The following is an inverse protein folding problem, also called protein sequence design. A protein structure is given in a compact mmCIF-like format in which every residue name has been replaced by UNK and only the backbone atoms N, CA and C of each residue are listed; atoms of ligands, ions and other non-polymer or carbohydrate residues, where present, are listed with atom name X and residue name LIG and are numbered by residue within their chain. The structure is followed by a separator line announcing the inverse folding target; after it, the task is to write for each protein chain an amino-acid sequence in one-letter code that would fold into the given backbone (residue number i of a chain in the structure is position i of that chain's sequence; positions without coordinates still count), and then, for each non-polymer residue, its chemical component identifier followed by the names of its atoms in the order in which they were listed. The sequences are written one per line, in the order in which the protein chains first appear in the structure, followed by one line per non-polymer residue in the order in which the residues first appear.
data_IF_629386141897
#
_entry.id   IF_629386141897
#
_cell.length_a   1.000
_cell.length_b   1.000
_cell.length_c   1.000
_cell.angle_alpha   90.00
_cell.angle_beta   90.00
_cell.angle_gamma   90.00
#
_symmetry.space_group_name_H-M   'P 1'
#
loop_
_entity.id
_entity.type
_entity.pdbx_description
1 polymer ?
#
# COMPACT_ATOMS: atom_id res chain seq x y z
N UNK A 1 -40.82 9.12 17.62
CA UNK A 1 -39.38 9.23 17.33
C UNK A 1 -39.33 8.14 18.58
N UNK A 2 -38.27 7.36 17.93
CA UNK A 2 -37.03 6.56 18.78
C UNK A 2 -37.10 4.67 18.84
N UNK A 3 -38.13 4.34 17.80
CA UNK A 3 -37.93 2.50 18.23
C UNK A 3 -37.04 1.94 17.71
N UNK A 4 -36.01 2.96 16.77
CA UNK A 4 -35.43 1.61 15.93
C UNK A 4 -33.84 1.82 16.07
N UNK A 5 -33.11 2.42 16.60
CA UNK A 5 -31.91 3.23 16.68
C UNK A 5 -31.48 1.89 18.10
N UNK A 6 -32.19 1.38 18.72
CA UNK A 6 -31.56 0.38 19.72
C UNK A 6 -30.17 -0.65 19.29
N UNK A 7 -30.62 -1.42 18.39
CA UNK A 7 -29.86 -2.58 17.33
C UNK A 7 -28.76 -1.60 17.02
N UNK A 8 -28.67 -0.35 16.50
CA UNK A 8 -27.56 0.22 15.65
C UNK A 8 -26.56 0.38 17.23
N UNK A 9 -27.11 0.71 18.47
CA UNK A 9 -26.31 1.40 19.35
C UNK A 9 -25.76 -0.13 19.91
N UNK A 10 -26.09 -0.87 19.90
CA UNK A 10 -25.78 -2.36 20.52
C UNK A 10 -24.98 -2.34 19.85
N UNK A 11 -24.93 -2.83 18.41
CA UNK A 11 -24.12 -3.06 17.79
C UNK A 11 -22.45 -2.17 17.28
N UNK A 12 -22.67 -0.94 17.82
CA UNK A 12 -21.31 0.02 18.07
C UNK A 12 -21.09 -0.23 18.75
N UNK A 13 -21.83 -0.07 20.39
CA UNK A 13 -20.47 -0.95 21.51
C UNK A 13 -20.06 -2.34 21.49
N UNK A 14 -20.96 -3.40 20.80
CA UNK A 14 -19.87 -4.47 20.63
C UNK A 14 -19.26 -4.31 19.72
N UNK A 15 -18.71 -3.49 18.75
CA UNK A 15 -17.73 -3.33 17.60
C UNK A 15 -17.00 -2.45 18.32
N UNK A 16 -17.15 -2.05 19.28
CA UNK A 16 -16.03 -0.39 19.98
C UNK A 16 -15.33 -1.56 21.35
N UNK A 17 -16.25 -2.47 22.25
CA UNK A 17 -15.65 -3.52 23.01
C UNK A 17 -14.98 -4.52 22.14
N UNK A 18 -15.32 -5.18 21.03
CA UNK A 18 -14.34 -6.02 20.16
C UNK A 18 -13.07 -5.68 19.80
N UNK A 19 -13.02 -4.07 19.27
CA UNK A 19 -11.70 -3.13 19.36
C UNK A 19 -11.13 -2.87 20.19
N UNK A 20 -11.18 -2.47 21.77
CA UNK A 20 -10.89 -2.51 23.43
C UNK A 20 -10.06 -3.75 23.63
N UNK A 21 -11.20 -5.10 23.21
CA UNK A 21 -10.71 -6.20 23.39
C UNK A 21 -9.35 -7.06 22.45
N UNK A 22 -9.77 -6.83 21.18
CA UNK A 22 -8.44 -6.35 20.11
C UNK A 22 -6.98 -6.19 20.54
N UNK A 23 -6.93 -4.54 21.19
CA UNK A 23 -6.44 -3.90 21.60
C UNK A 23 -5.61 -4.01 22.29
N UNK A 24 -6.10 -4.23 23.56
CA UNK A 24 -5.78 -5.01 24.55
C UNK A 24 -5.30 -6.66 24.33
N UNK A 25 -5.46 -7.38 23.86
CA UNK A 25 -4.75 -8.67 23.56
C UNK A 25 -3.87 -8.35 22.65
N UNK A 26 -3.77 -7.22 21.65
CA UNK A 26 -2.72 -7.36 20.40
C UNK A 26 -1.23 -6.18 21.78
N UNK A 27 -1.69 -5.23 22.62
CA UNK A 27 -0.39 -4.97 23.39
C UNK A 27 -0.45 -5.76 24.32
N UNK A 28 -1.14 -6.36 25.28
CA UNK A 28 -0.17 -7.66 26.01
C UNK A 28 0.03 -8.91 25.41
N UNK A 29 0.11 -9.24 24.11
CA UNK A 29 0.50 -9.82 23.77
C UNK A 29 2.53 -9.71 23.88
N UNK A 30 2.98 -11.02 24.65
CA UNK A 30 4.46 -10.34 24.96
C UNK A 30 5.26 -9.71 23.85
N UNK A 31 5.53 -8.42 24.15
CA UNK A 31 6.60 -8.72 22.61
C UNK A 31 8.23 -9.55 22.97
N UNK A 32 7.89 -10.00 22.08
CA UNK A 32 9.41 -11.10 21.92
C UNK A 32 10.39 -10.35 22.72
N UNK A 33 11.01 -10.99 23.80
CA UNK A 33 12.54 -10.51 24.51
C UNK A 33 13.26 -10.55 24.10
N UNK A 34 13.75 -10.44 23.00
CA UNK A 34 14.88 -10.04 21.47
C UNK A 34 14.68 -9.95 20.30
N UNK A 35 15.04 -9.50 19.72
CA UNK A 35 15.15 -8.97 18.29
C UNK A 35 16.10 -10.03 17.52
N UNK A 36 15.31 -10.89 16.59
CA UNK A 36 16.42 -11.71 15.78
C UNK A 36 16.82 -11.27 14.50
N UNK A 37 16.62 -9.70 14.36
CA UNK A 37 17.41 -9.31 12.98
C UNK A 37 18.76 -9.17 13.40
N UNK A 38 19.28 -9.85 12.37
CA UNK A 38 21.23 -8.97 11.99
C UNK A 38 21.44 -8.11 11.54
N UNK A 39 22.29 -7.35 13.00
CA UNK A 39 22.12 -5.64 13.23
C UNK A 39 23.58 -4.96 13.18
N UNK A 40 24.37 -6.68 13.79
CA UNK A 40 26.00 -6.69 14.14
C UNK A 40 25.91 -5.64 14.75
N UNK A 41 25.38 -4.87 15.88
CA UNK A 41 25.88 -3.56 16.49
C UNK A 41 26.47 -4.20 17.89
N UNK A 42 27.72 -3.12 18.38
CA UNK A 42 28.37 -3.34 19.30
C UNK A 42 28.31 -2.74 20.74
N UNK A 43 26.97 -2.35 21.04
CA UNK A 43 26.26 -1.71 22.07
C UNK A 43 24.84 -2.68 22.67
N UNK A 44 23.97 -3.20 21.51
CA UNK A 44 22.97 -3.82 21.86
C UNK A 44 23.52 -5.23 21.80
N UNK A 45 22.46 -6.41 23.15
CA UNK A 45 22.86 -7.17 23.84
C UNK A 45 21.82 -8.38 22.48
N UNK A 46 21.53 -8.05 21.87
CA UNK A 46 20.32 -8.55 21.09
C UNK A 46 20.90 -9.81 20.03
N UNK A 47 20.47 -10.97 20.13
CA UNK A 47 21.03 -12.21 19.72
C UNK A 47 22.28 -12.30 18.51
N UNK A 48 21.57 -11.31 17.34
CA UNK A 48 22.73 -11.08 16.58
C UNK A 48 23.36 -9.50 16.23
N UNK A 49 23.54 -9.11 17.01
CA UNK A 49 24.46 -8.08 17.45
C UNK A 49 26.16 -8.83 18.16
N UNK A 50 27.21 -7.79 17.81
CA UNK A 50 28.32 -7.99 18.19
C UNK A 50 28.94 -7.68 19.71
N UNK A 51 27.97 -7.70 20.90
CA UNK A 51 28.53 -6.73 22.05
C UNK A 51 29.36 -7.72 22.31
N UNK A 52 29.10 -8.89 22.93
CA UNK A 52 30.25 -9.75 23.28
C UNK A 52 31.77 -10.18 22.87
N UNK A 53 31.70 -10.17 21.43
CA UNK A 53 32.87 -9.87 20.63
C UNK A 53 33.53 -8.09 20.86
N UNK A 54 33.25 -7.52 21.04
CA UNK A 54 33.77 -6.06 21.24
C UNK A 54 34.34 -5.66 22.14
N UNK A 55 33.53 -6.22 23.79
CA UNK A 55 33.74 -6.45 25.00
C UNK A 55 35.06 -7.53 24.92
N UNK A 56 35.28 -8.75 24.06
CA UNK A 56 36.17 -9.58 24.31
C UNK A 56 37.78 -8.77 23.96
N UNK A 57 37.80 -8.27 22.74
CA UNK A 57 38.80 -7.58 21.50
C UNK A 57 39.28 -6.47 22.77
N UNK A 58 38.02 -5.90 23.38
CA UNK A 58 38.88 -4.62 24.47
C UNK A 58 39.71 -5.00 25.58
N UNK A 59 39.18 -6.27 25.72
CA UNK A 59 39.87 -7.36 27.00
C UNK A 59 40.99 -7.55 26.64
N UNK A 60 41.04 -8.22 25.53
CA UNK A 60 41.68 -9.26 25.00
C UNK A 60 43.76 -8.01 24.09
N UNK A 61 42.93 -7.20 24.16
CA UNK A 61 44.10 -6.00 24.22
C UNK A 61 43.75 -4.46 24.80
N UNK A 62 44.61 -5.29 26.02
CA UNK A 62 44.35 -4.04 27.43
C UNK A 62 45.53 -2.91 27.20
N UNK A 63 46.45 -2.50 26.38
CA UNK A 63 47.28 -1.69 26.17
C UNK A 63 46.79 -0.66 25.28
N UNK A 64 45.75 -1.52 24.37
CA UNK A 64 45.91 -1.08 22.88
C UNK A 64 44.37 0.07 23.36
N UNK A 65 43.85 1.13 22.45
CA UNK A 65 42.82 2.00 22.40
C UNK A 65 41.73 1.38 21.93
N UNK A 66 40.73 1.14 22.30
CA UNK A 66 39.37 0.58 21.58
C UNK A 66 38.66 1.64 21.07
N UNK A 67 38.33 2.15 19.73
CA UNK A 67 37.72 3.86 18.95
C UNK A 67 36.37 2.72 18.29
N UNK A 68 35.29 3.33 18.68
CA UNK A 68 34.33 3.07 17.70
C UNK A 68 34.25 4.11 17.05
N UNK A 69 34.03 3.66 15.49
CA UNK A 69 33.84 4.68 14.37
C UNK A 69 32.37 4.89 14.35
N UNK A 70 31.89 6.42 14.75
CA UNK A 70 30.05 7.02 14.30
C UNK A 70 30.50 7.56 13.20
N UNK A 71 31.27 8.42 12.42
CA UNK A 71 31.69 8.95 11.61
C UNK A 71 32.18 8.62 10.54
N UNK A 72 32.10 8.98 9.15
CA UNK A 72 32.96 8.85 7.96
C UNK A 72 34.45 8.00 8.18
N UNK A 73 34.76 7.43 7.60
CA UNK A 73 36.15 6.36 7.70
C UNK A 73 37.03 7.93 7.31
N UNK A 74 36.73 8.54 6.33
CA UNK A 74 38.09 10.20 5.93
C UNK A 74 37.98 10.81 7.07
N UNK A 75 37.01 10.95 8.10
CA UNK A 75 37.31 12.16 9.35
C UNK A 75 37.96 11.11 10.66
N UNK A 76 37.63 9.53 10.70
CA UNK A 76 37.81 8.88 11.81
C UNK A 76 38.92 8.22 12.02
N UNK A 77 39.61 7.69 10.72
CA UNK A 77 40.69 7.08 10.47
C UNK A 77 42.12 7.80 11.20
N UNK A 78 42.76 7.26 12.03
CA UNK A 78 43.76 8.43 12.54
C UNK A 78 45.16 8.01 11.03
N UNK A 79 46.50 8.71 11.03
CA UNK A 79 47.28 8.55 10.27
C UNK A 79 48.79 7.78 10.68
N UNK A 80 48.69 7.71 11.92
CA UNK A 80 49.44 6.83 12.60
C UNK A 80 49.30 5.15 11.91
N UNK A 81 50.75 4.27 12.04
CA UNK A 81 50.51 2.76 11.61
C UNK A 81 50.78 2.37 12.26
N UNK A 82 50.54 0.31 12.25
CA UNK A 82 50.40 -0.14 13.68
C UNK A 82 48.89 -0.69 13.94
N UNK A 83 48.02 -0.33 13.53
CA UNK A 83 46.60 -0.36 14.22
C UNK A 83 45.56 -1.18 13.22
N UNK A 84 44.57 -1.36 14.02
CA UNK A 84 43.77 -2.31 13.17
C UNK A 84 42.39 -2.06 13.21
N UNK A 85 41.91 -1.73 11.76
CA UNK A 85 40.37 -1.69 11.68
C UNK A 85 39.48 -3.12 11.93
N UNK A 86 38.27 -2.67 12.08
CA UNK A 86 37.53 -3.61 12.24
C UNK A 86 36.10 -3.26 11.87
N UNK A 87 35.84 -4.11 10.85
CA UNK A 87 34.37 -4.15 10.07
C UNK A 87 33.87 -5.74 10.21
N UNK A 88 32.41 -5.70 11.05
CA UNK A 88 31.78 -6.99 11.52
C UNK A 88 29.90 -7.09 11.35
N UNK A 89 29.91 -7.26 9.55
CA UNK A 89 28.41 -7.14 9.16
C UNK A 89 28.03 -7.59 8.30
N UNK A 90 26.59 -7.39 7.86
CA UNK A 90 26.03 -7.84 6.54
C UNK A 90 26.23 -7.33 5.19
N UNK A 91 26.32 -6.24 5.42
CA UNK A 91 27.23 -5.34 4.60
C UNK A 91 27.75 -3.94 4.59
N UNK A 92 28.26 -3.60 3.86
CA UNK A 92 29.34 -2.39 3.77
C UNK A 92 28.98 -1.03 2.96
N UNK A 93 28.61 -0.06 3.75
CA UNK A 93 28.09 0.76 2.73
C UNK A 93 28.95 2.05 2.86
N UNK A 94 29.93 2.47 2.32
CA UNK A 94 30.79 3.26 2.31
C UNK A 94 30.78 4.20 0.80
N UNK A 95 31.03 5.59 1.56
CA UNK A 95 31.23 7.09 0.12
C UNK A 95 33.09 6.71 -0.53
N UNK A 96 33.17 7.02 -1.57
CA UNK A 96 34.22 6.90 -2.41
C UNK A 96 35.53 7.76 -1.12
N UNK A 97 35.31 8.88 -1.01
CA UNK A 97 36.49 9.13 0.05
C UNK A 97 36.15 7.97 1.32
N UNK A 98 35.49 7.66 1.78
CA UNK A 98 35.81 6.75 3.25
C UNK A 98 36.56 5.14 2.79
N UNK A 99 36.15 5.32 1.34
CA UNK A 99 36.97 4.12 0.73
C UNK A 99 38.61 4.34 0.40
N UNK A 100 38.75 5.68 -0.60
CA UNK A 100 40.14 5.69 -0.85
C UNK A 100 40.72 5.55 0.67
N UNK A 101 40.28 6.37 1.72
CA UNK A 101 40.87 6.66 3.40
C UNK A 101 41.23 5.22 3.92
N UNK A 102 40.37 4.45 3.55
CA UNK A 102 40.65 3.01 4.17
C UNK A 102 41.61 2.26 3.21
N UNK A 103 41.75 2.41 2.19
CA UNK A 103 43.18 1.82 1.50
C UNK A 103 44.32 2.68 1.54
N UNK A 104 44.38 4.01 1.73
CA UNK A 104 45.37 4.53 2.21
C UNK A 104 45.63 4.23 3.85
N UNK A 105 44.90 4.00 4.52
CA UNK A 105 44.97 3.74 6.02
C UNK A 105 45.96 1.89 6.04
N UNK A 106 45.43 1.50 4.87
CA UNK A 106 46.30 0.08 5.55
C UNK A 106 47.52 0.06 4.25
N UNK A 107 47.24 0.94 2.63
CA UNK A 107 48.70 0.85 2.48
C UNK A 107 50.10 1.74 2.74
N UNK A 108 49.58 2.23 4.32
CA UNK A 108 50.62 2.95 5.20
C UNK A 108 50.93 2.38 6.18
N UNK A 109 50.55 0.95 6.16
CA UNK A 109 51.17 -0.28 7.55
C UNK A 109 50.35 -0.55 8.41
N UNK A 110 48.71 -0.20 8.08
CA UNK A 110 47.93 -0.24 9.23
C UNK A 110 47.07 -2.07 8.66
N UNK A 111 45.87 -2.63 9.47
CA UNK A 111 45.51 -3.54 9.07
C UNK A 111 43.49 -3.67 8.85
N UNK A 112 42.98 -4.37 8.22
CA UNK A 112 41.63 -4.06 7.87
C UNK A 112 41.30 -5.19 8.28
N UNK A 113 40.64 -6.07 9.53
CA UNK A 113 39.57 -6.80 9.08
C UNK A 113 38.03 -6.90 8.68
N UNK A 114 37.45 -7.56 7.77
CA UNK A 114 36.45 -7.43 7.26
C UNK A 114 35.88 -8.67 7.48
N UNK A 115 35.25 -8.64 8.06
CA UNK A 115 33.92 -9.84 8.27
C UNK A 115 32.51 -9.34 7.63
N UNK A 116 32.60 -9.97 6.83
CA UNK A 116 31.44 -9.82 5.28
C UNK A 116 30.91 -10.77 4.60
N UNK A 117 29.62 -11.26 4.59
CA UNK A 117 29.62 -12.40 3.41
C UNK A 117 29.96 -12.25 1.91
N UNK A 118 30.11 -10.77 1.34
CA UNK A 118 30.66 -10.10 0.60
C UNK A 118 31.60 -9.06 0.18
N UNK A 119 32.49 -9.20 -0.15
CA UNK A 119 33.21 -8.28 -0.58
C UNK A 119 32.75 -6.96 -1.11
N UNK A 120 32.93 -5.99 -0.82
CA UNK A 120 32.66 -4.50 -1.39
C UNK A 120 33.75 -4.74 -2.86
N UNK A 121 33.25 -4.49 -3.80
CA UNK A 121 33.48 -4.32 -5.01
C UNK A 121 34.46 -3.71 -5.68
N UNK A 122 34.68 -2.72 -5.23
CA UNK A 122 35.53 -1.41 -5.12
C UNK A 122 37.11 -1.95 -4.38
N UNK A 123 36.80 -2.31 -2.88
CA UNK A 123 37.96 -3.30 -2.74
C UNK A 123 38.31 -4.69 -3.19
N UNK A 124 37.50 -5.06 -3.95
CA UNK A 124 37.79 -6.34 -4.60
C UNK A 124 38.74 -6.19 -6.28
N UNK A 125 38.39 -4.90 -6.51
CA UNK A 125 38.78 -4.32 -7.53
C UNK A 125 40.00 -3.77 -7.12
N UNK A 126 40.59 -2.94 -6.61
CA UNK A 126 41.50 -2.54 -6.10
C UNK A 126 42.57 -3.38 -5.60
N UNK A 127 42.26 -4.43 -4.81
CA UNK A 127 43.24 -5.46 -4.51
C UNK A 127 43.05 -6.61 -5.70
N UNK A 128 42.80 -6.50 -6.97
CA UNK A 128 42.81 -7.32 -8.06
C UNK A 128 42.62 -8.64 -7.19
N UNK A 129 40.86 -9.14 -6.80
CA UNK A 129 41.09 -10.21 -5.73
C UNK A 129 40.63 -11.36 -6.99
N UNK A 130 39.88 -10.65 -7.56
CA UNK A 130 39.19 -11.53 -8.98
C UNK A 130 39.70 -12.04 -10.24
N UNK A 131 40.20 -13.07 -10.61
CA UNK A 131 40.33 -13.65 -11.98
C UNK A 131 38.83 -13.91 -12.91
N UNK A 132 38.29 -14.02 -12.35
CA UNK A 132 36.87 -14.59 -12.80
C UNK A 132 35.92 -13.41 -13.68
N UNK A 133 35.86 -13.38 -15.00
CA UNK A 133 35.35 -12.05 -15.90
C UNK A 133 34.08 -11.84 -15.40
N UNK A 134 33.26 -13.30 -14.61
CA UNK A 134 31.66 -12.93 -14.70
C UNK A 134 31.45 -13.41 -12.74
N UNK A 135 32.24 -13.59 -12.37
CA UNK A 135 32.18 -14.44 -11.00
C UNK A 135 32.66 -13.29 -9.67
N UNK A 136 31.93 -13.06 -9.12
CA UNK A 136 32.30 -13.01 -7.59
C UNK A 136 33.10 -13.53 -6.80
N UNK A 137 34.76 -13.02 -6.15
CA UNK A 137 35.46 -14.01 -5.57
C UNK A 137 34.82 -14.72 -4.17
N UNK A 138 33.18 -14.64 -4.16
CA UNK A 138 32.47 -14.83 -2.71
C UNK A 138 31.42 -15.32 -3.53
N UNK A 139 31.06 -16.61 -2.98
CA UNK A 139 30.05 -17.56 -2.90
C UNK A 139 29.05 -17.92 -2.06
N UNK A 140 28.03 -18.36 -1.81
CA UNK A 140 27.29 -18.68 -0.86
C UNK A 140 26.58 -20.08 -1.06
N UNK A 141 26.83 -20.93 0.44
CA UNK A 141 26.05 -22.33 -0.04
C UNK A 141 25.09 -21.76 0.90
N UNK A 142 23.82 -23.32 1.15
CA UNK A 142 22.90 -22.29 1.57
C UNK A 142 22.43 -24.44 2.66
N UNK A 143 22.70 -23.73 3.56
CA UNK A 143 22.35 -24.96 4.82
C UNK A 143 22.27 -24.56 5.98
N UNK A 144 21.37 -24.90 6.82
CA UNK A 144 21.38 -25.11 8.60
C UNK A 144 22.26 -24.78 9.29
N UNK A 145 23.87 -25.46 8.58
CA UNK A 145 24.69 -25.79 9.61
C UNK A 145 25.78 -25.30 9.00
N UNK A 146 26.90 -24.68 9.35
CA UNK A 146 28.39 -24.78 8.72
C UNK A 146 29.39 -25.05 9.91
N UNK A 147 30.43 -26.00 9.36
CA UNK A 147 31.50 -26.13 10.24
C UNK A 147 32.78 -25.59 9.84
N UNK A 148 33.26 -24.25 10.23
CA UNK A 148 34.34 -24.16 10.53
C UNK A 148 35.69 -24.41 10.91
N UNK A 149 36.81 -24.52 10.46
CA UNK A 149 37.60 -24.98 10.39
C UNK A 149 38.72 -23.79 10.02
N UNK A 150 40.22 -24.74 10.75
CA UNK A 150 41.50 -23.98 10.23
C UNK A 150 42.11 -24.34 9.66
N UNK A 151 43.19 -24.11 8.57
CA UNK A 151 44.05 -24.89 8.10
C UNK A 151 45.87 -25.18 8.95
N UNK A 152 45.89 -24.73 9.48
CA UNK A 152 47.05 -24.90 10.48
C UNK A 152 46.53 -26.03 11.57
N UNK A 153 47.28 -26.53 11.68
CA UNK A 153 47.03 -27.82 12.55
C UNK A 153 46.90 -27.32 14.21
N UNK A 154 47.49 -26.61 14.33
CA UNK A 154 47.71 -25.80 15.95
C UNK A 154 46.23 -25.26 16.01
N UNK A 155 45.59 -24.95 14.95
CA UNK A 155 44.65 -23.59 15.30
C UNK A 155 43.31 -24.92 14.96
N UNK A 156 43.33 -26.10 14.54
CA UNK A 156 42.28 -26.90 13.97
C UNK A 156 41.39 -27.41 15.06
N UNK A 157 40.03 -27.34 14.98
CA UNK A 157 39.01 -27.76 16.17
C UNK A 157 39.01 -29.29 15.56
N UNK A 158 39.18 -30.21 16.80
CA UNK A 158 38.58 -31.65 16.72
C UNK A 158 37.25 -32.00 17.65
N UNK A 159 35.81 -31.83 16.97
CA UNK A 159 35.30 -31.78 16.03
C UNK A 159 35.58 -30.53 15.28
N UNK A 160 35.40 -29.92 13.91
CA UNK A 160 35.13 -28.64 13.90
C UNK A 160 34.19 -27.81 14.44
N UNK A 161 34.34 -26.12 14.31
CA UNK A 161 33.25 -25.38 15.17
C UNK A 161 32.01 -25.35 14.25
N UNK A 162 30.94 -25.65 15.04
CA UNK A 162 29.72 -25.59 14.50
C UNK A 162 28.60 -24.40 14.61
N UNK A 163 28.32 -23.83 13.67
CA UNK A 163 27.38 -22.49 13.43
C UNK A 163 26.30 -22.93 12.92
N UNK A 164 25.43 -22.33 13.45
CA UNK A 164 23.95 -21.99 13.17
C UNK A 164 23.26 -20.72 12.79
N UNK A 165 22.23 -21.09 11.98
CA UNK A 165 21.28 -19.82 12.15
C UNK A 165 19.93 -20.19 12.55
N UNK A 166 19.53 -19.19 13.83
CA UNK A 166 18.43 -20.00 14.35
C UNK A 166 17.84 -19.13 14.52
N UNK A 167 16.62 -19.25 14.64
CA UNK A 167 15.57 -18.15 15.47
C UNK A 167 15.34 -18.98 17.29
N UNK A 168 14.10 -18.48 17.84
CA UNK A 168 13.53 -18.74 19.50
C UNK A 168 14.17 -20.66 19.01
N UNK A 169 13.57 -21.02 18.87
CA UNK A 169 13.26 -22.44 18.95
C UNK A 169 13.80 -23.56 17.48
N UNK A 170 14.40 -22.49 16.44
CA UNK A 170 14.47 -23.75 15.01
C UNK A 170 15.60 -23.09 14.62
N UNK A 171 16.41 -24.12 13.98
CA UNK A 171 17.32 -23.74 13.46
C UNK A 171 16.88 -23.82 11.89
N UNK A 172 17.53 -22.22 11.23
CA UNK A 172 16.77 -22.35 10.15
C UNK A 172 17.93 -22.29 8.20
N UNK A 173 17.37 -22.24 7.86
CA UNK A 173 18.43 -22.14 6.70
C UNK A 173 19.00 -20.99 6.13
N UNK A 174 20.43 -21.09 6.13
CA UNK A 174 21.12 -19.46 5.92
C UNK A 174 22.45 -19.64 4.76
N UNK A 175 22.56 -18.69 4.12
CA UNK A 175 23.23 -18.64 2.82
C UNK A 175 24.73 -18.22 3.35
N UNK A 176 25.35 -19.44 3.45
CA UNK A 176 26.86 -19.22 4.47
C UNK A 176 27.63 -18.77 3.05
N UNK A 177 28.52 -17.75 3.44
CA UNK A 177 29.27 -17.22 1.90
C UNK A 177 30.81 -17.69 2.49
N UNK A 178 31.34 -18.10 1.14
CA UNK A 178 32.42 -18.43 0.65
C UNK A 178 33.66 -17.77 -0.09
N UNK A 179 34.92 -17.95 0.16
CA UNK A 179 35.99 -17.44 -1.11
C UNK A 179 35.95 -18.44 -2.21
N UNK A 180 35.91 -18.66 -3.37
CA UNK A 180 36.08 -19.12 -4.02
C UNK A 180 37.40 -19.27 -4.55
N UNK A 181 38.75 -20.03 -4.06
CA UNK A 181 39.69 -20.38 -3.73
C UNK A 181 40.83 -20.07 -5.75
N UNK A 182 39.92 -20.69 -6.40
CA UNK A 182 39.96 -20.95 -8.09
C UNK A 182 39.64 -19.96 -8.67
N UNK A 183 38.64 -18.73 -8.20
CA UNK A 183 38.52 -17.55 -8.83
C UNK A 183 39.54 -16.41 -7.73
N UNK A 184 40.62 -16.63 -7.23
CA UNK A 184 41.40 -15.55 -6.64
C UNK A 184 42.56 -15.24 -7.35
N UNK A 185 43.28 -13.81 -7.48
CA UNK A 185 44.14 -14.11 -8.49
C UNK A 185 45.31 -13.97 -7.39
N UNK A 186 46.55 -14.95 -7.89
CA UNK A 186 47.88 -15.56 -7.22
C UNK A 186 48.77 -14.39 -7.10
N UNK A 187 48.16 -13.24 -8.03
CA UNK A 187 49.23 -12.17 -8.01
C UNK A 187 48.92 -11.42 -6.61
N UNK A 188 47.52 -11.31 -6.13
CA UNK A 188 47.32 -10.74 -4.98
C UNK A 188 47.76 -11.43 -3.77
N UNK A 189 48.52 -12.51 -3.52
CA UNK A 189 49.59 -13.21 -2.88
C UNK A 189 48.54 -13.40 -1.54
N UNK A 190 46.92 -14.29 -2.09
CA UNK A 190 46.42 -14.89 -0.71
C UNK A 190 47.04 -15.93 0.13
N UNK A 191 46.53 -15.19 1.23
CA UNK A 191 47.11 -16.40 2.74
C UNK A 191 45.91 -17.36 2.92
N UNK A 192 45.27 -18.67 2.97
CA UNK A 192 44.11 -18.88 3.49
C UNK A 192 44.55 -19.22 5.08
N UNK A 193 43.74 -18.73 5.80
CA UNK A 193 43.46 -19.28 7.04
C UNK A 193 42.48 -20.44 7.52
N UNK A 194 41.53 -20.31 7.27
CA UNK A 194 40.19 -20.82 7.57
C UNK A 194 39.10 -21.55 6.29
N UNK A 195 38.96 -22.58 6.59
CA UNK A 195 37.90 -22.89 5.98
C UNK A 195 36.29 -23.39 6.43
N UNK A 196 35.25 -23.57 5.35
CA UNK A 196 33.91 -24.06 5.74
C UNK A 196 33.90 -25.47 4.93
N UNK A 197 33.02 -26.31 6.29
CA UNK A 197 32.76 -27.77 5.50
C UNK A 197 34.36 -28.28 4.83
N UNK A 198 35.13 -28.63 5.19
CA UNK A 198 36.30 -28.96 5.47
C UNK A 198 37.13 -28.27 3.78
N UNK A 199 36.35 -27.83 2.81
CA UNK A 199 36.50 -27.29 1.30
C UNK A 199 36.62 -26.44 0.98
N UNK A 200 35.92 -25.08 1.21
CA UNK A 200 35.37 -23.86 0.92
C UNK A 200 36.27 -22.75 1.99
N UNK A 201 36.96 -22.01 1.32
CA UNK A 201 37.48 -21.03 2.15
C UNK A 201 36.98 -19.93 2.32
N UNK A 202 36.75 -19.53 3.88
CA UNK A 202 36.29 -18.36 4.75
C UNK A 202 36.54 -17.44 5.40
N UNK A 203 37.94 -17.63 5.14
CA UNK A 203 39.06 -16.61 5.81
C UNK A 203 40.42 -16.35 5.47
N UNK A 204 40.47 -15.63 4.98
CA UNK A 204 42.09 -15.25 3.99
C UNK A 204 42.57 -13.62 4.37
N UNK A 205 44.08 -14.08 4.03
CA UNK A 205 45.03 -12.53 3.92
C UNK A 205 45.32 -12.10 2.85
N UNK A 206 44.97 -10.66 2.39
CA UNK A 206 45.78 -10.12 1.38
C UNK A 206 46.66 -8.70 1.31
N UNK A 207 47.92 -8.69 0.97
CA UNK A 207 48.99 -7.56 1.42
C UNK A 207 48.19 -6.46 0.19
N UNK A 208 48.08 -5.12 0.86
CA UNK A 208 48.18 -4.11 0.52
C UNK A 208 49.09 -2.86 0.57
N UNK A 209 49.67 -2.39 -0.13
CA UNK A 209 51.30 -1.52 0.34
C UNK A 209 52.15 -2.06 1.62
N UNK A 210 51.49 -1.81 2.95
CA UNK A 210 52.64 -2.16 3.86
C UNK A 210 51.70 -3.14 4.89
N UNK A 211 50.28 -3.05 4.61
CA UNK A 211 49.23 -3.14 5.73
C UNK A 211 48.59 -4.95 5.08
N UNK A 212 47.45 -5.33 5.36
CA UNK A 212 47.40 -6.28 5.22
C UNK A 212 45.59 -6.39 5.17
N UNK A 213 44.80 -6.47 4.67
CA UNK A 213 42.94 -6.78 4.60
C UNK A 213 43.04 -8.10 4.84
N UNK A 214 42.52 -8.53 6.39
CA UNK A 214 41.88 -9.58 6.73
C UNK A 214 40.15 -9.90 6.03
N UNK A 215 40.06 -11.09 5.76
CA UNK A 215 38.85 -11.04 4.60
C UNK A 215 38.30 -11.96 5.03
N UNK A 216 37.06 -12.15 6.02
CA UNK A 216 36.80 -13.53 6.75
C UNK A 216 35.13 -13.31 6.31
N UNK A 217 34.03 -13.92 5.50
CA UNK A 217 33.13 -14.30 4.76
C UNK A 217 31.52 -14.73 6.05
N UNK A 218 32.05 -15.08 7.08
CA UNK A 218 31.44 -15.69 8.20
C UNK A 218 30.97 -14.76 9.34
N UNK A 219 30.24 -13.59 8.80
CA UNK A 219 30.26 -12.78 10.06
C UNK A 219 29.18 -13.08 11.61
N UNK A 220 28.44 -14.37 10.85
CA UNK A 220 27.94 -14.95 11.70
C UNK A 220 28.31 -15.50 13.12
N UNK A 221 29.72 -15.74 12.82
CA UNK A 221 30.56 -16.49 13.83
C UNK A 221 30.93 -15.74 15.05
N UNK A 222 30.73 -14.28 15.37
CA UNK A 222 30.75 -13.18 15.81
C UNK A 222 29.88 -13.10 16.82
N UNK A 223 28.38 -13.05 16.56
CA UNK A 223 27.24 -12.45 17.01
C UNK A 223 27.38 -13.14 19.07
N UNK A 224 26.47 -12.31 19.31
CA UNK A 224 26.14 -12.70 20.77
C UNK A 224 25.85 -14.13 20.79
N UNK A 225 24.94 -14.51 19.96
CA UNK A 225 24.05 -15.95 20.06
C UNK A 225 25.26 -16.94 19.71
N UNK A 226 25.91 -16.91 18.99
CA UNK A 226 27.18 -17.81 18.82
C UNK A 226 28.45 -18.22 19.90
N UNK A 227 28.17 -16.78 20.64
CA UNK A 227 29.77 -16.40 21.29
C UNK A 227 28.98 -17.03 22.59
N UNK A 228 27.98 -17.30 23.24
CA UNK A 228 27.38 -18.23 24.02
C UNK A 228 28.15 -19.42 24.21
N UNK A 229 28.49 -20.21 23.28
CA UNK A 229 29.42 -21.15 23.03
C UNK A 229 30.41 -21.10 23.48
N UNK A 230 31.13 -21.92 24.33
CA UNK A 230 32.49 -22.04 24.00
C UNK A 230 33.64 -22.32 23.12
N UNK A 231 33.25 -23.07 22.20
CA UNK A 231 34.26 -23.51 21.00
C UNK A 231 33.76 -22.53 19.97
N UNK A 232 32.86 -21.78 20.15
CA UNK A 232 32.53 -20.59 18.68
C UNK A 232 33.61 -18.92 20.12
N UNK A 233 33.49 -19.29 20.99
CA UNK A 233 34.61 -17.99 21.61
C UNK A 233 36.15 -18.66 21.35
N UNK A 234 36.37 -19.91 21.30
CA UNK A 234 37.78 -20.21 20.88
C UNK A 234 38.03 -20.19 19.28
N UNK A 235 36.93 -20.03 18.69
CA UNK A 235 37.09 -20.09 17.50
C UNK A 235 37.59 -18.68 17.00
N UNK A 236 36.38 -17.62 17.84
CA UNK A 236 36.43 -16.32 17.51
C UNK A 236 38.08 -15.67 17.77
N UNK A 237 38.67 -16.40 19.07
CA UNK A 237 40.05 -16.01 19.74
C UNK A 237 40.99 -16.37 18.81
N UNK A 238 40.87 -17.76 17.92
CA UNK A 238 42.11 -17.85 17.22
C UNK A 238 41.70 -17.36 15.87
N UNK A 239 40.57 -16.74 15.12
CA UNK A 239 40.40 -15.44 14.19
C UNK A 239 41.50 -14.24 14.87
N UNK A 240 40.72 -13.73 15.59
CA UNK A 240 41.97 -12.50 16.26
C UNK A 240 42.92 -12.86 16.22
N UNK A 241 43.63 -13.61 17.05
CA UNK A 241 44.93 -14.08 16.83
C UNK A 241 46.26 -13.99 15.65
N UNK A 242 45.39 -14.01 14.87
CA UNK A 242 45.97 -13.07 13.46
C UNK A 242 46.42 -12.09 13.10
N UNK A 243 45.19 -11.19 13.92
CA UNK A 243 45.39 -9.45 13.94
C UNK A 243 47.19 -9.25 14.96
N UNK A 244 47.94 -8.08 14.68
CA UNK A 244 48.91 -7.80 14.92
C UNK A 244 48.35 -7.11 16.48
N UNK A 245 49.40 -6.88 17.60
CA UNK A 245 48.85 -5.82 18.18
C UNK A 245 49.01 -4.26 17.73
N UNK A 246 48.10 -3.31 17.96
CA UNK A 246 47.53 -2.09 17.72
C UNK A 246 46.52 -2.15 18.51
N UNK A 247 45.57 -0.40 18.51
CA UNK A 247 44.79 0.14 18.99
C UNK A 247 43.33 -0.21 17.41
N UNK A 248 42.50 -0.55 18.37
CA UNK A 248 41.60 -0.95 17.70
C UNK A 248 40.25 -0.03 17.12
N UNK A 249 40.29 0.26 15.87
CA UNK A 249 39.03 1.00 14.97
C UNK A 249 37.69 0.51 14.70
N UNK A 250 36.67 0.13 15.43
CA UNK A 250 35.65 -0.71 15.52
C UNK A 250 34.70 0.60 14.49
N UNK A 251 34.25 -0.32 13.35
CA UNK A 251 33.32 0.28 12.52
C UNK A 251 31.89 0.12 12.94
N UNK A 252 31.55 1.02 13.32
CA UNK A 252 30.10 1.18 13.21
C UNK A 252 28.60 1.71 12.22
N UNK A 253 29.53 2.89 12.12
CA UNK A 253 29.48 3.74 10.57
C UNK A 253 29.01 2.95 9.43
N UNK A 254 29.66 2.33 8.83
CA UNK A 254 29.56 1.48 7.52
C UNK A 254 28.68 0.30 7.42
N UNK A 255 28.29 0.05 8.59
CA UNK A 255 26.93 -1.11 8.48
C UNK A 255 25.73 -0.26 7.87
N UNK A 256 25.32 1.27 7.98
CA UNK A 256 24.41 1.82 7.76
C UNK A 256 24.87 2.38 6.43
N UNK A 257 23.64 2.01 5.26
CA UNK A 257 23.02 1.86 4.16
C UNK A 257 23.38 3.78 3.62
N UNK A 258 24.42 4.51 2.95
CA UNK A 258 24.44 5.82 2.38
C UNK A 258 22.80 6.48 2.44
N UNK A 259 22.02 6.00 2.17
CA UNK A 259 21.18 6.99 1.75
C UNK A 259 19.91 6.82 3.42
N UNK A 260 20.85 6.62 4.90
CA UNK A 260 20.06 6.70 6.08
C UNK A 260 20.79 7.35 6.59
N UNK A 261 22.19 8.15 6.40
CA UNK A 261 22.82 8.28 6.72
C UNK A 261 22.67 9.95 6.71
N UNK A 262 21.90 10.53 7.70
CA UNK A 262 22.09 11.94 8.14
C UNK A 262 23.10 13.19 8.27
N UNK A 263 23.48 13.69 7.77
CA UNK A 263 24.52 15.28 8.19
C UNK A 263 24.29 15.50 9.57
N UNK A 264 23.34 15.19 10.17
CA UNK A 264 22.69 15.18 11.70
C UNK A 264 23.14 14.43 12.62
N UNK A 265 23.43 13.02 12.47
CA UNK A 265 23.47 12.13 13.32
C UNK A 265 24.75 12.15 13.55
N UNK A 266 24.91 12.98 14.85
CA UNK A 266 26.31 12.96 16.01
C UNK A 266 25.82 11.50 16.76
N UNK A 267 24.53 10.79 16.76
CA UNK A 267 24.52 9.79 17.77
C UNK A 267 24.36 8.75 16.43
N UNK A 268 25.12 7.27 16.13
CA UNK A 268 25.55 6.54 15.47
C UNK A 268 23.61 5.61 14.73
N UNK A 269 24.14 6.08 13.14
CA UNK A 269 22.75 5.78 12.24
C UNK A 269 21.58 4.88 13.20
N UNK A 270 20.77 5.18 13.35
CA UNK A 270 18.93 4.70 13.88
C UNK A 270 18.53 4.86 12.11
N UNK A 271 18.28 3.67 11.58
CA UNK A 271 16.82 3.95 10.32
C UNK A 271 16.04 4.93 10.11
N UNK A 272 15.83 5.69 9.22
CA UNK A 272 15.30 7.22 8.79
C UNK A 272 13.91 7.02 9.12
N UNK A 273 13.68 5.25 9.17
CA UNK A 273 12.15 5.24 9.25
C UNK A 273 11.59 5.67 10.79
N UNK A 274 12.68 5.19 12.08
CA UNK A 274 12.51 5.55 13.15
C UNK A 274 12.43 7.51 13.13
N UNK A 275 12.89 8.30 12.28
CA UNK A 275 12.66 9.43 12.12
C UNK A 275 11.31 10.23 11.54
N UNK A 276 10.34 8.97 11.41
CA UNK A 276 9.27 9.82 10.74
C UNK A 276 8.52 9.90 11.13
N UNK A 277 7.86 11.08 11.02
CA UNK A 277 6.76 12.38 11.83
C UNK A 277 5.71 11.33 13.30
N UNK A 278 5.13 9.71 11.98
CA UNK A 278 4.33 8.97 12.30
C UNK A 278 4.90 7.88 13.69
N UNK A 279 6.29 7.56 13.53
CA UNK A 279 7.30 7.19 14.65
C UNK A 279 6.88 8.35 15.65
N UNK A 280 7.30 8.89 15.72
CA UNK A 280 7.52 9.68 16.89
C UNK A 280 6.23 10.24 18.19
N UNK A 281 4.95 10.27 16.95
CA UNK A 281 3.40 10.37 17.76
C UNK A 281 3.40 8.72 18.15
N UNK A 282 3.99 7.83 17.34
CA UNK A 282 3.79 6.65 18.27
C UNK A 282 4.68 6.02 19.33
N UNK A 283 5.67 6.84 19.06
CA UNK A 283 6.40 6.85 19.85
C UNK A 283 6.41 6.96 21.79
N UNK A 284 5.41 8.28 21.66
CA UNK A 284 5.26 9.33 23.19
C UNK A 284 3.66 8.96 23.35
N UNK A 285 3.60 8.12 24.84
CA UNK A 285 2.45 7.18 24.88
C UNK A 285 1.21 8.01 24.85
N UNK A 286 1.38 9.50 25.18
CA UNK A 286 0.49 10.70 25.25
C UNK A 286 0.16 11.28 23.75
N UNK A 287 0.68 11.03 22.96
CA UNK A 287 0.83 11.61 21.24
C UNK A 287 0.00 10.34 20.81
N UNK A 288 0.56 8.51 20.83
CA UNK A 288 -0.25 7.47 20.86
C UNK A 288 -1.51 7.49 21.00
N UNK A 289 -1.94 7.79 22.20
CA UNK A 289 -3.10 7.85 22.28
C UNK A 289 -4.24 8.59 21.81
N UNK A 290 -3.85 10.04 21.47
CA UNK A 290 -4.22 11.16 21.03
C UNK A 290 -4.26 10.58 19.20
N UNK A 291 -3.28 10.16 18.65
CA UNK A 291 -3.33 9.38 17.39
C UNK A 291 -4.74 8.45 17.54
N UNK A 292 -4.56 7.17 18.32
CA UNK A 292 -5.92 6.38 18.32
C UNK A 292 -7.32 7.13 18.44
N UNK A 293 -7.10 8.09 19.71
CA UNK A 293 -8.39 8.76 19.35
C UNK A 293 -9.20 9.23 18.32
N UNK A 294 -7.87 10.30 17.59
CA UNK A 294 -8.17 11.12 16.23
C UNK A 294 -9.04 9.71 15.02
N UNK A 295 -8.18 8.79 14.90
CA UNK A 295 -8.57 7.80 13.88
C UNK A 295 -9.87 7.48 14.69
N UNK A 296 -10.54 7.35 15.75
CA UNK A 296 -11.31 6.52 16.20
C UNK A 296 -12.82 7.81 16.03
N UNK A 297 -12.21 8.45 15.99
CA UNK A 297 -13.74 10.15 15.72
C UNK A 297 -13.25 10.12 14.62
N UNK A 298 -12.53 9.88 13.27
CA UNK A 298 -12.74 9.88 11.75
C UNK A 298 -13.65 9.04 11.89
N UNK A 299 -13.56 7.67 12.27
CA UNK A 299 -14.30 6.70 12.01
C UNK A 299 -15.55 6.33 12.52
N UNK A 300 -16.07 7.00 13.55
CA UNK A 300 -17.08 7.40 14.28
C UNK A 300 -17.61 8.54 13.17
N UNK A 301 -17.05 9.39 13.06
CA UNK A 301 -17.45 10.58 11.70
C UNK A 301 -17.89 9.77 10.50
N UNK A 302 -17.61 9.35 10.33
CA UNK A 302 -17.47 8.67 8.75
C UNK A 302 -18.92 7.47 9.23
N UNK A 303 -18.76 6.71 10.15
CA UNK A 303 -20.31 5.51 10.19
C UNK A 303 -21.03 6.63 10.73
N UNK A 304 -21.72 7.83 10.82
CA UNK A 304 -22.26 8.55 11.18
C UNK A 304 -22.75 9.51 10.04
N UNK A 305 -22.12 9.80 9.35
CA UNK A 305 -22.03 10.58 7.99
C UNK A 305 -22.41 9.94 6.77
N UNK A 306 -21.93 8.76 6.70
CA UNK A 306 -22.43 7.52 5.95
C UNK A 306 -23.86 6.69 5.78
N UNK A 307 -24.45 7.55 6.51
CA UNK A 307 -25.82 7.19 6.87
C UNK A 307 -26.39 8.21 5.52
N UNK A 308 -26.85 7.47 4.70
CA UNK A 308 -27.80 7.75 3.85
C UNK A 308 -29.09 8.62 4.18
N UNK A 309 -28.81 10.37 4.43
CA UNK A 309 -30.30 10.92 4.72
C UNK A 309 -31.18 10.60 3.24
N UNK A 310 -32.09 9.04 3.51
CA UNK A 310 -33.05 8.88 3.05
C UNK A 310 -34.47 9.79 3.32
N UNK A 311 -34.79 10.71 2.50
CA UNK A 311 -35.80 11.19 2.62
C UNK A 311 -36.68 10.82 3.38
N UNK A 312 -37.07 11.39 4.48
CA UNK A 312 -38.10 10.63 5.46
C UNK A 312 -39.43 10.55 4.80
N UNK A 313 -39.98 11.35 3.91
CA UNK A 313 -41.21 11.25 3.24
C UNK A 313 -41.12 11.35 1.66
N UNK A 314 -41.27 9.88 0.69
CA UNK A 314 -41.35 10.00 -0.77
C UNK A 314 -42.28 11.58 -1.41
N UNK A 315 -41.42 12.91 -1.98
CA UNK A 315 -42.59 13.57 -2.37
C UNK A 315 -43.14 12.71 -3.58
N UNK A 316 -44.57 12.15 -3.32
CA UNK A 316 -45.64 12.00 -4.08
C UNK A 316 -46.01 13.29 -5.03
N UNK A 317 -45.34 13.05 -6.33
CA UNK A 317 -45.84 13.96 -7.12
C UNK A 317 -47.15 14.08 -7.25
N UNK A 318 -48.11 14.83 -7.09
CA UNK A 318 -49.52 14.84 -7.30
C UNK A 318 -49.59 13.92 -8.87
N UNK A 319 -50.75 12.74 -8.76
CA UNK A 319 -51.17 12.51 -9.79
C UNK A 319 -51.70 13.05 -10.61
N UNK A 320 -50.84 13.50 -11.67
CA UNK A 320 -51.00 14.42 -12.91
C UNK A 320 -51.89 13.85 -13.42
N UNK A 321 -53.21 14.29 -13.53
CA UNK A 321 -54.15 13.30 -14.60
C UNK A 321 -53.52 13.18 -16.02
N UNK A 322 -53.00 12.29 -16.02
CA UNK A 322 -52.10 11.56 -17.30
C UNK A 322 -53.10 11.88 -18.82
N UNK A 323 -54.28 11.26 -18.43
CA UNK A 323 -55.07 11.27 -19.63
C UNK A 323 -55.75 12.68 -20.10
N UNK A 324 -55.63 13.63 -19.06
CA UNK A 324 -55.81 15.47 -19.19
C UNK A 324 -54.21 15.44 -20.18
N UNK A 325 -53.55 15.51 -19.92
CA UNK A 325 -52.38 15.82 -20.34
C UNK A 325 -51.90 15.01 -21.53
N UNK A 326 -52.17 14.11 -21.93
CA UNK A 326 -52.33 13.41 -23.28
C UNK A 326 -53.53 13.68 -23.88
N UNK A 327 -54.60 14.02 -23.43
CA UNK A 327 -55.33 14.88 -24.08
C UNK A 327 -54.93 16.27 -25.04
N UNK A 328 -54.12 16.93 -24.48
CA UNK A 328 -53.73 18.70 -24.42
C UNK A 328 -52.76 17.95 -25.61
N UNK A 329 -51.88 16.96 -25.49
CA UNK A 329 -50.84 17.01 -25.86
C UNK A 329 -51.53 16.73 -27.42
N UNK A 330 -52.04 15.55 -27.77
CA UNK A 330 -52.90 15.02 -28.57
C UNK A 330 -53.35 16.29 -29.92
N UNK A 331 -54.61 17.22 -28.71
CA UNK A 331 -55.01 18.51 -29.49
C UNK A 331 -53.41 19.52 -29.98
N UNK A 332 -52.79 19.57 -29.04
CA UNK A 332 -51.65 20.56 -29.71
C UNK A 332 -50.99 19.95 -31.28
N UNK A 333 -51.05 18.78 -31.02
CA UNK A 333 -50.48 18.05 -32.40
C UNK A 333 -51.44 18.06 -33.61
N UNK A 334 -52.84 18.06 -33.74
CA UNK A 334 -53.23 17.96 -34.21
C UNK A 334 -53.76 19.80 -34.81
N UNK A 335 -53.95 20.57 -33.78
CA UNK A 335 -53.99 22.32 -34.06
C UNK A 335 -52.65 22.17 -34.78
N UNK A 336 -51.44 21.90 -34.71
CA UNK A 336 -50.23 22.78 -35.33
C UNK A 336 -50.17 21.91 -36.94
N UNK A 337 -50.70 20.39 -36.97
CA UNK A 337 -50.83 20.01 -38.33
C UNK A 337 -51.47 20.79 -39.53
N UNK A 338 -52.45 21.78 -38.67
CA UNK A 338 -53.88 22.56 -39.82
C UNK A 338 -54.25 22.30 -39.94
N UNK A 339 -54.54 20.71 -39.91
CA UNK A 339 -55.95 20.08 -40.51
C UNK A 339 -57.12 19.86 -39.91
N UNK A 340 -57.82 21.44 -40.30
CA UNK A 340 -58.96 21.88 -39.42
C UNK A 340 -60.24 21.06 -39.81
N UNK A 341 -59.86 20.43 -41.50
CA UNK A 341 -61.15 19.77 -41.86
C UNK A 341 -60.96 17.96 -41.12
N UNK A 342 -60.57 17.31 -40.54
CA UNK A 342 -59.97 15.92 -39.83
C UNK A 342 -60.44 16.04 -38.60
N UNK A 343 -60.18 17.38 -37.71
CA UNK A 343 -60.81 17.84 -36.56
C UNK A 343 -62.13 17.66 -36.40
N UNK A 344 -62.89 18.74 -37.14
CA UNK A 344 -63.90 18.66 -37.05
C UNK A 344 -65.22 17.56 -37.70
N UNK A 345 -64.31 16.69 -38.17
CA UNK A 345 -64.72 15.30 -38.71
C UNK A 345 -64.52 14.41 -37.55
N UNK A 346 -63.59 14.57 -36.50
CA UNK A 346 -63.16 13.58 -34.67
C UNK A 346 -64.47 14.11 -34.31
N UNK A 347 -64.65 15.59 -34.07
CA UNK A 347 -65.44 16.09 -33.14
C UNK A 347 -67.13 15.45 -33.49
N UNK A 348 -67.58 15.76 -34.88
CA UNK A 348 -68.68 15.50 -35.09
C UNK A 348 -68.89 13.85 -34.41
N UNK A 349 -67.63 13.26 -35.09
CA UNK A 349 -67.79 11.47 -34.54
C UNK A 349 -68.09 11.26 -33.06
N UNK A 350 -67.55 12.24 -31.95
CA UNK A 350 -67.20 12.11 -31.12
C UNK A 350 -68.78 12.25 -30.80
N UNK A 351 -69.45 13.47 -31.05
CA UNK A 351 -70.85 14.06 -30.60
C UNK A 351 -72.11 13.20 -30.94
N UNK A 352 -71.69 12.34 -32.27
CA UNK A 352 -72.72 11.55 -32.68
C UNK A 352 -72.33 10.13 -32.27
N UNK A 353 -71.31 9.58 -31.54
CA UNK A 353 -71.24 8.55 -30.25
C UNK A 353 -72.10 9.01 -29.02
N UNK A 354 -71.67 10.39 -28.59
CA UNK A 354 -72.16 10.69 -27.48
C UNK A 354 -74.35 10.93 -27.19
N UNK A 355 -74.17 11.41 -28.48
CA UNK A 355 -75.82 11.03 -28.70
C UNK A 355 -76.20 9.82 -28.85
N UNK A 356 -75.63 9.07 -29.39
CA UNK A 356 -75.76 7.13 -29.17
C UNK A 356 -76.16 6.86 -28.17
N UNK A 357 -74.98 6.98 -26.89
CA UNK A 357 -74.64 7.16 -25.63
C UNK A 357 -75.60 7.46 -24.57
N UNK A 358 -76.10 8.33 -25.13
CA UNK A 358 -76.73 9.36 -24.15
C UNK A 358 -78.24 9.38 -24.04
N UNK A 359 -78.55 9.79 -25.26
CA UNK A 359 -80.26 9.35 -26.01
C UNK A 359 -80.51 8.40 -26.58
N UNK A 360 -80.19 6.87 -26.88
CA UNK A 360 -79.95 5.85 -27.29
C UNK A 360 -80.48 6.18 -28.89
N UNK A 361 -79.90 6.65 -29.59
CA UNK A 361 -80.67 7.23 -30.78
C UNK A 361 -79.76 6.57 -32.04
N UNK A 362 -80.27 5.76 -33.04
CA UNK A 362 -79.24 5.16 -34.03
C UNK A 362 -79.13 6.77 -34.96
N UNK A 363 -77.54 6.77 -35.48
CA UNK A 363 -76.93 7.88 -36.04
C UNK A 363 -76.49 6.93 -37.28
N UNK A 364 -76.90 6.04 -37.62
CA UNK A 364 -76.61 5.82 -39.20
C UNK A 364 -77.03 6.19 -40.47
N UNK A 365 -78.46 6.68 -39.91
CA UNK A 365 -79.16 8.02 -40.96
C UNK A 365 -79.56 9.10 -40.29
N UNK A 366 -79.13 9.81 -40.70
CA UNK A 366 -79.10 11.52 -40.50
C UNK A 366 -80.44 12.27 -41.25
N UNK A 367 -81.76 11.96 -40.95
CA UNK A 367 -82.50 12.13 -41.55
C UNK A 367 -83.86 13.16 -40.39
N UNK A 368 -85.13 13.52 -41.55
CA UNK A 368 -85.55 14.65 -40.66
C UNK A 368 -85.91 13.97 -39.40
N UNK A 369 -86.59 12.89 -39.31
CA UNK A 369 -86.86 11.70 -38.40
C UNK A 369 -85.96 11.45 -37.14
N UNK A 370 -84.35 11.82 -37.49
CA UNK A 370 -83.54 11.71 -36.43
C UNK A 370 -83.69 13.00 -35.84
N UNK A 371 -83.38 14.76 -36.48
CA UNK A 371 -83.51 15.44 -35.84
C UNK A 371 -84.70 15.52 -34.96
N UNK A 372 -86.09 14.86 -35.21
CA UNK A 372 -87.10 15.31 -34.39
C UNK A 372 -87.16 14.71 -33.39
N UNK A 373 -86.72 13.61 -33.00
CA UNK A 373 -86.57 12.92 -32.18
C UNK A 373 -85.06 13.22 -31.08
N UNK A 374 -84.19 13.48 -31.64
CA UNK A 374 -82.96 14.11 -30.96
C UNK A 374 -83.73 15.65 -30.65
N UNK A 375 -84.16 16.24 -31.12
CA UNK A 375 -84.78 17.65 -30.46
C UNK A 375 -85.63 17.13 -29.06
N UNK A 376 -86.49 15.83 -29.31
CA UNK A 376 -87.56 15.76 -28.69
C UNK A 376 -86.64 15.18 -27.12
N UNK A 377 -85.86 14.31 -27.60
CA UNK A 377 -84.62 14.03 -26.89
C UNK A 377 -84.09 14.61 -25.33
N UNK A 378 -83.39 15.55 -26.59
CA UNK A 378 -82.46 16.52 -25.51
C UNK A 378 -83.06 18.14 -24.91
N UNK A 379 -84.39 18.13 -25.31
CA UNK A 379 -85.08 19.54 -25.68
C UNK A 379 -84.48 20.17 -26.06
N UNK A 380 -83.56 20.15 -26.97
CA UNK A 380 -82.99 21.53 -27.74
C UNK A 380 -84.30 21.62 -29.45
N UNK A 381 -84.05 23.20 -29.72
CA UNK A 381 -85.12 23.37 -30.77
C UNK A 381 -84.31 22.77 -31.91
N UNK A 382 -85.43 22.05 -32.66
CA UNK A 382 -85.00 21.06 -34.03
C UNK A 382 -83.83 22.34 -34.81
N UNK A 383 -84.39 23.31 -35.10
CA UNK A 383 -83.28 24.47 -36.18
C UNK A 383 -82.10 24.70 -35.73
N UNK A 384 -81.93 24.33 -34.50
CA UNK A 384 -80.88 24.38 -34.03
C UNK A 384 -79.80 23.30 -34.09
N UNK A 385 -80.52 22.28 -34.14
CA UNK A 385 -79.30 20.91 -34.26
C UNK A 385 -79.71 20.67 -35.67
N UNK A 386 -80.25 21.13 -36.56
CA UNK A 386 -80.57 21.25 -37.88
C UNK A 386 -79.00 22.28 -38.26
N UNK A 387 -78.91 23.42 -37.61
CA UNK A 387 -78.03 24.12 -38.39
C UNK A 387 -76.77 23.46 -37.80
N UNK A 388 -76.60 22.75 -36.65
CA UNK A 388 -74.85 22.09 -36.71
C UNK A 388 -74.80 21.65 -37.87
N UNK A 389 -75.74 20.64 -37.48
CA UNK A 389 -75.21 19.63 -38.87
C UNK A 389 -75.19 20.47 -40.27
N UNK A 390 -75.59 21.32 -40.73
CA UNK A 390 -75.59 22.31 -41.91
C UNK A 390 -74.12 22.88 -41.25
N UNK A 391 -74.08 23.07 -40.34
CA UNK A 391 -72.20 23.75 -39.95
C UNK A 391 -71.43 23.01 -40.44
N UNK A 392 -71.59 21.52 -40.03
CA UNK A 392 -70.53 20.31 -40.73
C UNK A 392 -70.86 20.37 -41.98
N UNK A 393 -72.02 20.19 -42.84
CA UNK A 393 -72.00 19.53 -43.86
C UNK A 393 -70.91 21.07 -44.96
N UNK A 394 -71.15 22.09 -44.25
CA UNK A 394 -70.29 23.20 -45.08
C UNK A 394 -69.01 22.61 -44.59
N UNK A 395 -68.45 22.71 -43.68
CA UNK A 395 -67.27 22.02 -43.17
C UNK A 395 -66.53 21.02 -44.28
N UNK A 396 -67.25 20.17 -44.13
CA UNK A 396 -67.05 18.57 -45.05
C UNK A 396 -67.00 19.08 -46.65
N UNK A 397 -67.74 20.05 -47.02
CA UNK A 397 -67.62 20.17 -48.82
C UNK A 397 -66.48 21.12 -49.23
N UNK A 398 -65.79 21.70 -48.31
CA UNK A 398 -64.67 22.58 -48.51
C UNK A 398 -63.50 22.14 -48.36
N UNK A 399 -62.42 22.60 -49.60
CA UNK A 399 -61.46 21.97 -49.48
C UNK A 399 -60.13 22.49 -48.37
N UNK A 400 -60.24 24.15 -47.79
CA UNK A 400 -59.57 24.41 -46.96
C UNK A 400 -60.57 25.15 -46.05
N UNK A 401 -60.18 24.71 -44.51
CA UNK A 401 -61.04 25.18 -43.93
C UNK A 401 -60.59 26.35 -42.61
N UNK A 402 -61.10 27.52 -42.65
CA UNK A 402 -60.01 28.13 -41.88
C UNK A 402 -60.89 28.15 -40.10
N UNK A 403 -59.57 28.45 -39.51
CA UNK A 403 -59.65 27.97 -38.43
C UNK A 403 -61.06 28.92 -37.69
N UNK A 404 -62.28 29.58 -37.82
CA UNK A 404 -63.15 30.30 -37.33
C UNK A 404 -63.82 29.32 -37.66
N UNK A 405 -64.15 28.79 -38.65
CA UNK A 405 -65.35 27.72 -39.14
C UNK A 405 -65.23 27.16 -37.91
N UNK A 406 -64.30 25.90 -37.70
CA UNK A 406 -63.69 25.05 -36.82
C UNK A 406 -64.58 25.74 -35.54
N UNK A 407 -64.10 26.89 -34.68
CA UNK A 407 -64.36 27.09 -33.58
C UNK A 407 -66.02 27.23 -33.85
N UNK A 408 -66.67 28.01 -34.30
CA UNK A 408 -67.99 28.52 -35.07
C UNK A 408 -69.02 26.82 -34.75
N UNK A 409 -68.27 26.17 -35.58
CA UNK A 409 -68.62 24.57 -35.68
C UNK A 409 -68.61 23.83 -33.82
N UNK A 410 -67.60 24.37 -33.42
CA UNK A 410 -67.45 23.80 -32.05
C UNK A 410 -67.74 24.64 -31.05
N UNK A 411 -68.31 25.48 -30.94
CA UNK A 411 -69.28 26.42 -30.70
C UNK A 411 -70.51 25.63 -30.63
N UNK A 412 -70.62 25.36 -31.59
CA UNK A 412 -72.12 24.95 -31.97
C UNK A 412 -72.87 23.90 -31.30
N UNK A 413 -71.23 22.39 -31.23
CA UNK A 413 -71.60 21.86 -30.49
C UNK A 413 -71.49 21.94 -28.59
N UNK A 414 -71.02 22.79 -28.34
CA UNK A 414 -70.87 22.97 -26.91
C UNK A 414 -72.36 23.98 -26.83
N UNK A 415 -72.69 24.78 -27.42
CA UNK A 415 -73.92 25.48 -27.34
C UNK A 415 -75.19 24.26 -27.21
N UNK A 416 -75.08 23.16 -27.65
CA UNK A 416 -75.97 22.21 -28.04
C UNK A 416 -75.90 21.27 -26.52
N UNK A 417 -74.71 21.06 -25.71
CA UNK A 417 -74.65 20.57 -24.79
C UNK A 417 -74.97 21.29 -23.47
N UNK A 418 -74.58 22.59 -23.44
CA UNK A 418 -75.82 23.23 -22.84
C UNK A 418 -76.95 23.50 -22.53
N UNK A 419 -77.92 23.44 -23.54
CA UNK A 419 -78.79 23.44 -23.56
C UNK A 419 -79.82 21.97 -23.35
N UNK A 420 -78.78 20.82 -23.67
CA UNK A 420 -79.30 19.56 -23.91
C UNK A 420 -79.57 18.91 -22.06
N UNK A 421 -80.60 18.99 -21.50
CA UNK A 421 -80.97 17.86 -20.62
C UNK A 421 -80.74 16.47 -20.70
#
# INVERSE_FOLDING_TARGET
MGKNNIPIIIILIVVLGLGVGIYFWYTNKEKPKHSWYETYKNDKKEPYDTYIIAEMLEKYFPENKFNVIRRPLHESLPRNTGNNYIFIGSGMFIDSLSESKLLEYVARGNNAFLSIPNIPYIIEDTLNLSICEYYYPTYSNTDSVAHLNFYQTNFKGNPAYEFCYRNLNDTLQYSWSYIMDTCINPEAEPVFYANMNDTLSNYMRVSFGKGFFYIHTTPLAFTNVQLLNKRSVEYAEKVFSYLPEGDIYWDEFSKIPIEYKSEDNNEGGELRWEKSPLYFILSQPALKTAWYLTLAMVLLFILFRAKRRQRAIPVLIANTNTSLEFAETIGRIYYLQNDHKKLAAQKMKLFLEGIRNRYNIATNSIDDVFFLKLAQKSQVPQKEIERLFENYKVIENQKNINEESLIIFNQSIDNFYTKAK
#
